data_IF_997027355129
#
_entry.id   IF_997027355129
#
_cell.length_a   1.000
_cell.length_b   1.000
_cell.length_c   1.000
_cell.angle_alpha   90.00
_cell.angle_beta   90.00
_cell.angle_gamma   90.00
#
_symmetry.space_group_name_H-M   'P 1'
#
loop_
_entity.id
_entity.type
_entity.pdbx_description
1 polymer ?
#
# COMPACT_ATOMS: atom_id res chain seq x y z
N UNK A 1 62.83 -39.49 -27.92
CA UNK A 1 61.36 -39.42 -28.82
C UNK A 1 60.47 -40.29 -28.01
N UNK A 2 59.33 -40.38 -27.02
CA UNK A 2 58.79 -38.93 -27.02
C UNK A 2 57.69 -40.01 -25.62
N UNK A 3 57.36 -38.58 -24.20
CA UNK A 3 56.64 -39.10 -23.41
C UNK A 3 55.41 -39.02 -23.66
N UNK A 4 54.22 -39.84 -23.47
CA UNK A 4 52.88 -38.97 -23.37
C UNK A 4 52.24 -39.38 -22.13
N UNK A 5 52.53 -38.86 -21.21
CA UNK A 5 51.53 -38.14 -20.20
C UNK A 5 50.00 -38.78 -20.06
N UNK A 6 49.36 -39.63 -18.97
CA UNK A 6 48.67 -39.65 -18.74
C UNK A 6 47.37 -38.49 -18.28
N UNK A 7 46.51 -38.69 -18.77
CA UNK A 7 45.72 -37.23 -18.69
C UNK A 7 44.17 -37.86 -17.61
N UNK A 8 44.60 -37.18 -16.41
CA UNK A 8 43.65 -37.15 -15.16
C UNK A 8 42.07 -36.63 -15.69
N UNK A 9 41.12 -37.64 -16.13
CA UNK A 9 40.26 -36.57 -16.44
C UNK A 9 39.18 -36.83 -14.90
N UNK A 10 39.63 -35.98 -14.37
CA UNK A 10 38.59 -35.20 -13.18
C UNK A 10 37.52 -34.25 -13.63
N UNK A 11 36.40 -35.13 -13.83
CA UNK A 11 35.12 -34.80 -14.04
C UNK A 11 34.83 -34.11 -12.94
N UNK A 12 34.82 -32.61 -12.88
CA UNK A 12 34.20 -32.44 -11.92
C UNK A 12 32.75 -32.03 -12.19
N UNK A 13 32.06 -33.00 -10.83
CA UNK A 13 30.61 -33.05 -10.86
C UNK A 13 30.46 -31.48 -10.74
N UNK A 14 29.82 -30.28 -12.01
CA UNK A 14 29.06 -29.60 -11.66
C UNK A 14 27.29 -29.78 -11.16
N UNK A 15 27.60 -29.51 -9.86
CA UNK A 15 25.93 -29.57 -9.30
C UNK A 15 25.31 -28.46 -9.90
N UNK A 16 24.08 -28.29 -10.18
CA UNK A 16 23.55 -27.08 -10.45
C UNK A 16 23.11 -26.70 -9.21
N UNK A 17 23.73 -25.86 -8.51
CA UNK A 17 23.09 -24.61 -8.13
C UNK A 17 21.98 -23.95 -8.31
N UNK A 18 20.90 -24.77 -7.78
CA UNK A 18 20.09 -24.55 -7.86
C UNK A 18 19.88 -23.08 -7.27
N UNK A 19 19.70 -21.55 -7.75
CA UNK A 19 19.65 -20.38 -7.64
C UNK A 19 17.98 -20.80 -6.65
N UNK A 20 17.68 -20.51 -5.74
CA UNK A 20 16.65 -21.11 -5.05
C UNK A 20 16.26 -19.65 -5.39
N UNK A 21 15.08 -19.60 -6.15
CA UNK A 21 14.25 -18.00 -6.15
C UNK A 21 13.88 -17.79 -4.87
N UNK A 22 14.38 -16.21 -4.61
CA UNK A 22 14.12 -15.65 -3.49
C UNK A 22 12.68 -16.24 -3.15
N UNK A 23 12.18 -16.55 -2.30
CA UNK A 23 10.97 -16.39 -1.86
C UNK A 23 10.27 -15.31 -2.07
N UNK A 24 9.11 -14.86 -3.20
CA UNK A 24 8.60 -13.98 -3.22
C UNK A 24 8.35 -13.52 -1.93
N UNK A 25 9.04 -12.41 -1.65
CA UNK A 25 8.19 -11.55 0.00
C UNK A 25 7.09 -11.79 -0.16
N UNK A 26 5.99 -12.17 0.52
CA UNK A 26 4.63 -12.17 0.50
C UNK A 26 4.50 -10.44 0.08
N UNK A 27 3.87 -10.19 -0.69
CA UNK A 27 3.36 -9.02 -1.27
C UNK A 27 2.97 -8.08 -0.03
N UNK A 28 2.14 -8.36 0.87
CA UNK A 28 1.45 -7.67 2.07
C UNK A 28 2.56 -7.28 3.34
N UNK A 29 3.96 -8.36 2.87
CA UNK A 29 4.74 -7.97 3.54
C UNK A 29 5.65 -6.59 3.10
N UNK A 30 5.72 -6.79 1.76
CA UNK A 30 6.18 -5.99 0.71
C UNK A 30 5.78 -4.37 1.36
N UNK A 31 4.42 -4.40 1.37
CA UNK A 31 3.47 -3.15 1.20
C UNK A 31 4.13 -2.66 2.52
N UNK A 32 3.57 -3.26 4.00
CA UNK A 32 3.92 -2.84 5.05
C UNK A 32 5.89 -2.17 5.01
N UNK A 33 6.77 -2.90 4.81
CA UNK A 33 8.33 -2.62 4.88
C UNK A 33 8.83 -1.70 4.18
N UNK A 34 8.12 -1.03 2.66
CA UNK A 34 8.15 -0.08 2.01
C UNK A 34 6.99 1.07 2.53
N UNK A 35 5.89 0.94 3.56
CA UNK A 35 5.48 2.06 4.20
C UNK A 35 5.62 2.10 5.13
N UNK A 36 6.44 1.63 5.72
CA UNK A 36 7.46 1.89 7.09
C UNK A 36 8.65 2.87 6.29
N UNK A 37 9.32 2.94 5.18
CA UNK A 37 10.20 3.79 4.96
C UNK A 37 9.00 4.94 3.75
N UNK A 38 8.21 5.17 3.77
CA UNK A 38 7.60 5.92 3.24
C UNK A 38 7.36 5.45 1.76
N UNK A 39 7.10 4.56 1.07
CA UNK A 39 7.67 4.04 -0.14
C UNK A 39 8.74 4.57 -1.01
N UNK A 40 9.90 4.31 -0.14
CA UNK A 40 11.16 4.87 -1.09
C UNK A 40 11.59 3.94 -2.94
N UNK A 41 12.11 4.80 -3.48
CA UNK A 41 12.19 4.21 -4.74
C UNK A 41 13.05 3.48 -5.06
N UNK A 42 11.91 2.20 -4.89
CA UNK A 42 12.60 1.18 -5.78
C UNK A 42 11.61 0.07 -6.43
N UNK A 43 11.80 -0.91 -7.22
CA UNK A 43 11.16 -1.85 -7.98
C UNK A 43 10.28 -2.66 -7.04
N UNK A 44 10.60 -2.94 -6.12
CA UNK A 44 9.62 -3.53 -4.65
C UNK A 44 8.68 -2.99 -4.26
N UNK A 45 8.88 -1.89 -3.35
CA UNK A 45 7.52 -0.52 -3.58
C UNK A 45 7.14 -0.36 -4.31
N UNK A 46 7.53 -0.11 -5.53
CA UNK A 46 6.65 0.19 -6.49
C UNK A 46 5.69 -0.23 -6.89
N UNK A 47 5.80 -1.96 -6.65
CA UNK A 47 5.24 -3.49 -6.96
C UNK A 47 4.30 -3.08 -6.07
N UNK A 48 4.79 -2.93 -4.84
CA UNK A 48 3.79 -3.21 -4.02
C UNK A 48 2.79 -2.11 -3.63
N UNK A 49 3.24 -1.06 -4.02
CA UNK A 49 2.27 0.75 -3.84
C UNK A 49 1.27 0.15 -5.08
N UNK A 50 1.78 -0.27 -6.41
CA UNK A 50 0.73 -0.85 -7.29
C UNK A 50 -0.42 -1.72 -6.36
N UNK A 51 0.30 -2.51 -5.49
CA UNK A 51 -0.85 -3.88 -5.03
C UNK A 51 -1.45 -3.40 -4.28
N UNK A 52 -0.97 -2.31 -3.36
CA UNK A 52 -2.04 -1.61 -2.60
C UNK A 52 -3.75 -1.08 -3.42
N UNK A 53 -2.68 -0.15 -4.80
CA UNK A 53 -3.86 0.47 -5.11
C UNK A 53 -4.84 0.04 -6.05
N UNK A 54 -4.52 -1.20 -6.42
CA UNK A 54 -4.76 -2.23 -6.98
C UNK A 54 -6.55 -3.18 -6.29
N UNK A 55 -5.80 -2.62 -5.15
CA UNK A 55 -6.85 -3.67 -4.12
C UNK A 55 -7.72 -3.05 -3.49
N UNK A 56 -7.69 -1.23 -3.33
CA UNK A 56 -8.47 -0.85 -2.80
C UNK A 56 -9.32 0.25 -4.03
N UNK A 57 -8.88 0.20 -5.01
CA UNK A 57 -9.61 0.44 -6.11
C UNK A 57 -11.16 0.20 -6.77
N UNK A 58 -11.43 -0.94 -6.83
CA UNK A 58 -12.52 -2.43 -7.63
C UNK A 58 -13.48 -2.28 -6.24
N UNK A 59 -14.77 -2.27 -6.45
CA UNK A 59 -15.66 -2.41 -5.83
C UNK A 59 -15.92 -3.98 -5.68
N UNK A 60 -16.34 -4.48 -4.57
CA UNK A 60 -16.10 -3.93 -2.91
C UNK A 60 -14.28 -3.97 -3.14
N UNK A 61 -14.05 -3.00 -2.61
CA UNK A 61 -12.43 -2.62 -1.79
C UNK A 61 -12.30 -3.76 -1.12
N UNK A 62 -11.00 -3.45 -0.60
CA UNK A 62 -10.19 -4.46 0.05
C UNK A 62 -9.34 -3.88 0.91
N UNK A 63 -9.14 -4.61 1.78
CA UNK A 63 -7.67 -4.12 2.87
C UNK A 63 -6.46 -3.81 1.81
N UNK A 64 -5.82 -2.04 2.07
CA UNK A 64 -4.45 -2.04 1.33
C UNK A 64 -3.56 -3.11 1.57
N UNK A 65 -3.49 -3.56 2.35
CA UNK A 65 -2.58 -4.80 2.79
C UNK A 65 -3.28 -5.61 3.74
N UNK A 66 -2.52 -7.08 3.71
CA UNK A 66 -3.54 -8.48 4.42
C UNK A 66 -2.47 -8.32 5.84
N UNK A 67 -2.45 -9.99 5.75
CA UNK A 67 -1.47 -10.49 6.90
C UNK A 67 0.25 -10.47 6.08
N UNK A 68 1.07 -9.81 7.43
CA UNK A 68 2.51 -10.58 6.68
C UNK A 68 3.12 -11.77 7.30
N UNK A 69 3.49 -12.77 6.46
CA UNK A 69 3.43 -14.18 6.79
C UNK A 69 5.31 -14.26 6.62
N UNK A 70 6.08 -13.47 7.61
CA UNK A 70 7.16 -13.71 7.57
C UNK A 70 7.82 -15.20 7.05
N UNK A 71 8.36 -15.53 6.13
CA UNK A 71 9.26 -16.22 6.06
C UNK A 71 10.58 -16.08 7.54
N UNK A 72 10.22 -16.60 8.06
CA UNK A 72 11.40 -16.32 9.31
C UNK A 72 11.68 -14.85 9.78
N UNK A 73 10.65 -14.66 10.74
CA UNK A 73 11.07 -13.63 11.91
C UNK A 73 12.59 -13.72 12.39
N UNK A 74 13.59 -13.05 12.61
CA UNK A 74 14.87 -13.40 13.38
C UNK A 74 14.30 -13.10 14.64
N UNK A 75 14.01 -14.65 15.23
CA UNK A 75 13.97 -15.01 16.52
C UNK A 75 15.13 -15.10 17.18
N UNK A 76 15.14 -14.21 18.22
CA UNK A 76 16.20 -14.10 19.35
C UNK A 76 17.56 -15.59 18.81
N UNK A 77 18.57 -15.46 18.83
CA UNK A 77 19.58 -16.11 17.96
C UNK A 77 19.37 -17.62 18.83
N UNK A 78 18.67 -18.68 18.17
CA UNK A 78 18.47 -19.94 18.93
C UNK A 78 17.01 -20.20 19.18
N UNK A 79 15.92 -19.67 19.02
CA UNK A 79 14.95 -20.05 19.13
C UNK A 79 14.33 -20.93 17.58
N UNK A 80 12.88 -22.02 17.94
CA UNK A 80 12.87 -22.91 17.05
C UNK A 80 11.99 -21.68 16.14
N UNK A 81 12.38 -21.38 14.76
CA UNK A 81 12.19 -20.27 13.58
C UNK A 81 10.67 -20.84 13.30
N UNK A 82 9.56 -20.28 13.89
CA UNK A 82 8.08 -20.24 13.52
C UNK A 82 7.71 -19.44 12.42
N UNK A 83 7.12 -19.90 11.21
CA UNK A 83 6.13 -19.28 10.39
C UNK A 83 5.12 -18.63 11.10
N UNK A 84 5.03 -17.20 12.05
CA UNK A 84 3.90 -16.91 12.88
C UNK A 84 3.28 -15.19 11.94
N UNK A 85 2.23 -15.10 12.15
CA UNK A 85 1.79 -13.79 11.10
C UNK A 85 2.32 -12.84 12.52
N UNK A 86 2.41 -11.59 11.75
CA UNK A 86 2.98 -10.02 12.28
C UNK A 86 1.79 -10.01 12.64
N UNK A 87 1.71 -9.81 14.67
CA UNK A 87 0.94 -8.87 15.62
C UNK A 87 1.05 -7.45 15.35
N UNK A 88 0.12 -6.90 14.44
CA UNK A 88 0.04 -5.41 14.25
C UNK A 88 -0.66 -4.74 15.39
N UNK A 89 -1.20 -5.26 16.80
CA UNK A 89 -2.21 -4.96 17.77
C UNK A 89 -0.84 -4.08 18.67
N UNK A 90 0.12 -5.23 18.46
CA UNK A 90 1.69 -4.37 19.56
C UNK A 90 1.48 -2.65 19.57
N UNK A 91 2.14 -2.14 20.20
CA UNK A 91 2.52 -0.41 20.24
C UNK A 91 3.76 -0.19 19.22
N UNK A 92 4.35 -1.39 18.87
CA UNK A 92 5.61 -1.40 17.58
C UNK A 92 5.02 -0.93 16.24
N UNK A 93 3.44 -1.54 16.11
CA UNK A 93 3.08 -1.22 14.95
C UNK A 93 1.76 0.05 14.96
N UNK A 94 1.69 0.79 16.09
CA UNK A 94 0.81 2.02 16.09
C UNK A 94 0.36 2.87 15.19
N UNK A 95 1.83 3.11 14.44
CA UNK A 95 1.71 3.84 12.94
C UNK A 95 1.04 3.45 11.80
N UNK A 96 0.68 1.90 11.83
CA UNK A 96 -0.19 1.21 10.57
C UNK A 96 -1.85 1.83 11.01
N UNK A 97 -2.11 2.38 12.48
CA UNK A 97 -3.29 2.39 12.82
C UNK A 97 -3.99 4.09 12.09
N UNK A 98 -3.11 4.92 11.52
CA UNK A 98 -2.97 6.11 11.18
C UNK A 98 -3.25 5.86 9.52
N UNK A 99 -3.28 4.71 8.96
CA UNK A 99 -3.68 4.48 7.54
C UNK A 99 -5.16 4.97 7.53
N UNK A 100 -5.25 5.70 6.31
CA UNK A 100 -6.71 6.05 6.20
C UNK A 100 -6.68 5.50 4.21
N UNK A 101 -7.92 4.89 3.86
CA UNK A 101 -8.44 5.20 2.09
C UNK A 101 -9.44 6.18 2.29
N UNK A 102 -9.24 6.88 1.16
CA UNK A 102 -9.91 8.41 0.88
C UNK A 102 -10.50 7.99 -0.15
N UNK A 103 -12.33 8.10 -0.27
CA UNK A 103 -13.17 7.95 -1.02
C UNK A 103 -13.41 9.02 -1.34
N UNK A 104 -13.16 9.38 -2.82
CA UNK A 104 -13.57 11.02 -3.25
C UNK A 104 -15.02 10.46 -4.95
N UNK A 105 -16.04 11.52 -4.63
CA UNK A 105 -17.35 11.29 -5.52
C UNK A 105 -17.61 12.82 -5.81
N UNK A 106 -17.87 12.90 -6.95
CA UNK A 106 -18.35 14.57 -6.69
C UNK A 106 -18.83 14.43 -8.31
N UNK A 107 -20.14 15.43 -8.70
CA UNK A 107 -21.16 15.18 -9.59
C UNK A 107 -21.43 16.71 -9.78
N UNK A 108 -20.94 17.25 -10.95
CA UNK A 108 -21.55 18.56 -11.71
C UNK A 108 -22.88 18.26 -12.49
N UNK A 109 -23.75 19.16 -12.36
CA UNK A 109 -25.31 19.39 -13.45
C UNK A 109 -25.31 20.76 -13.03
N UNK A 110 -25.49 21.07 -14.63
CA UNK A 110 -26.09 22.47 -14.72
C UNK A 110 -27.24 22.26 -15.03
N UNK A 111 -28.15 22.85 -14.31
CA UNK A 111 -29.55 22.99 -14.54
C UNK A 111 -30.22 24.03 -14.94
N UNK A 112 -31.53 24.03 -15.07
CA UNK A 112 -32.43 25.19 -15.06
C UNK A 112 -31.99 26.48 -14.13
N UNK A 113 -31.80 26.45 -13.05
CA UNK A 113 -32.04 26.65 -11.99
C UNK A 113 -30.26 27.25 -11.57
N UNK A 114 -29.69 26.80 -12.35
CA UNK A 114 -27.73 27.15 -12.20
C UNK A 114 -27.30 25.51 -12.09
N UNK A 115 -25.92 26.05 -11.81
CA UNK A 115 -24.63 24.97 -11.42
C UNK A 115 -25.22 24.40 -10.34
N UNK A 116 -24.84 23.50 -10.37
CA UNK A 116 -24.88 22.62 -8.54
C UNK A 116 -24.19 21.37 -8.47
N UNK A 117 -23.05 21.44 -7.19
CA UNK A 117 -22.34 20.71 -7.47
C UNK A 117 -22.44 19.71 -5.68
N UNK A 118 -22.20 18.26 -6.14
CA UNK A 118 -22.82 17.45 -5.03
C UNK A 118 -21.17 16.78 -4.63
N UNK A 119 -21.21 16.47 -3.08
CA UNK A 119 -19.76 15.52 -3.46
C UNK A 119 -19.60 15.33 -2.12
N UNK A 120 -19.08 13.48 -2.34
CA UNK A 120 -18.34 13.35 -0.92
C UNK A 120 -17.50 12.66 -0.81
N UNK A 121 -16.73 13.03 0.37
CA UNK A 121 -15.16 12.78 0.83
C UNK A 121 -15.42 11.81 1.93
N UNK A 122 -15.40 10.21 2.00
CA UNK A 122 -15.21 9.41 3.14
C UNK A 122 -13.91 8.64 3.00
N UNK A 123 -13.36 9.11 4.65
CA UNK A 123 -12.32 8.47 5.07
C UNK A 123 -12.37 7.31 5.80
N UNK A 124 -12.12 5.74 5.49
CA UNK A 124 -11.85 4.72 6.04
C UNK A 124 -11.13 4.32 6.57
N UNK A 125 -10.95 3.49 7.94
CA UNK A 125 -9.53 2.69 8.08
C UNK A 125 -9.27 2.04 7.41
N UNK A 126 -7.46 1.48 8.12
CA UNK A 126 -6.86 0.48 7.37
C UNK A 126 -7.10 -0.73 6.69
N UNK A 127 -8.66 -1.54 7.42
CA UNK A 127 -8.87 -2.36 6.66
C UNK A 127 -10.14 -1.89 5.80
N UNK A 128 -10.51 -0.80 5.67
CA UNK A 128 -11.31 0.04 4.94
C UNK A 128 -12.87 -0.88 5.36
N UNK A 129 -12.91 -0.79 6.88
CA UNK A 129 -14.24 -1.35 7.37
C UNK A 129 -15.50 -0.37 8.17
N UNK A 130 -14.15 0.43 8.95
CA UNK A 130 -15.18 1.72 9.55
C UNK A 130 -14.96 3.32 8.40
N UNK A 131 -16.07 4.06 8.10
CA UNK A 131 -15.61 4.43 7.56
C UNK A 131 -16.72 6.26 8.06
N UNK A 132 -16.19 7.01 7.66
CA UNK A 132 -16.69 8.80 7.95
C UNK A 132 -16.69 9.76 6.88
N UNK A 133 -17.53 10.32 7.06
CA UNK A 133 -17.67 11.30 6.06
C UNK A 133 -17.05 12.35 6.34
N UNK A 134 -15.92 13.28 6.15
CA UNK A 134 -14.96 14.35 6.37
C UNK A 134 -15.43 15.63 5.70
N UNK A 135 -15.96 15.13 4.46
CA UNK A 135 -17.17 16.40 3.64
C UNK A 135 -17.98 15.94 2.72
N UNK A 136 -19.19 16.32 2.69
CA UNK A 136 -20.48 16.02 2.13
C UNK A 136 -21.30 16.53 1.83
N UNK A 137 -21.61 17.52 0.69
CA UNK A 137 -22.87 18.29 0.08
C UNK A 137 -23.37 17.59 -1.18
N UNK A 138 -24.70 18.00 -1.27
CA UNK A 138 -25.56 17.92 -1.81
C UNK A 138 -26.15 19.14 -2.32
N UNK A 139 -26.42 19.26 -3.64
CA UNK A 139 -26.98 20.14 -4.12
C UNK A 139 -26.49 21.75 -3.60
N UNK A 140 -25.18 21.78 -3.98
CA UNK A 140 -24.64 23.26 -3.63
C UNK A 140 -24.62 24.09 -5.00
N UNK A 141 -24.75 25.59 -4.49
CA UNK A 141 -24.62 26.52 -5.64
C UNK A 141 -22.91 27.27 -5.64
N UNK A 142 -22.60 26.50 -4.86
CA UNK A 142 -21.06 26.49 -4.66
C UNK A 142 -20.39 25.61 -4.91
N UNK A 143 -18.66 25.65 -6.09
CA UNK A 143 -17.85 24.35 -6.24
C UNK A 143 -17.89 24.13 -5.37
N UNK A 144 -17.40 22.61 -5.23
CA UNK A 144 -16.67 22.13 -4.14
C UNK A 144 -15.13 22.86 -3.68
N UNK A 145 -14.93 22.49 -2.31
CA UNK A 145 -13.61 23.18 -1.94
C UNK A 145 -11.86 23.19 -2.71
N UNK A 146 -11.22 23.79 -3.14
CA UNK A 146 -10.09 23.54 -3.19
C UNK A 146 -9.18 22.66 -2.92
N UNK A 147 -9.23 22.29 -1.13
CA UNK A 147 -9.02 21.53 -0.53
C UNK A 147 -9.29 20.73 0.70
N UNK A 148 -9.03 19.86 1.30
CA UNK A 148 -10.02 19.71 2.78
C UNK A 148 -8.73 19.09 3.72
N UNK A 149 -9.26 19.12 4.93
CA UNK A 149 -8.46 18.48 5.80
C UNK A 149 -8.60 17.11 6.11
N UNK A 150 -7.67 16.10 6.28
CA UNK A 150 -8.52 15.08 6.27
C UNK A 150 -8.00 15.01 7.86
N UNK A 151 -8.71 13.44 8.21
CA UNK A 151 -8.83 13.52 9.72
C UNK A 151 -6.73 12.63 10.68
N UNK A 152 -5.94 12.56 9.43
CA UNK A 152 -4.58 12.81 9.88
C UNK A 152 -4.23 13.82 9.70
N UNK A 153 -4.85 15.25 9.45
CA UNK A 153 -4.90 16.54 9.48
C UNK A 153 -3.93 16.74 8.20
N UNK A 154 -3.78 15.88 7.08
CA UNK A 154 -3.01 16.79 5.72
C UNK A 154 -3.92 17.41 5.07
N UNK A 155 -3.30 18.42 4.25
CA UNK A 155 -4.36 18.93 3.71
C UNK A 155 -4.59 18.36 1.84
N UNK A 156 -5.79 17.92 1.78
CA UNK A 156 -5.85 17.14 0.25
C UNK A 156 -6.20 18.02 -0.67
N UNK A 157 -6.10 17.98 -1.96
CA UNK A 157 -6.40 18.77 -2.76
C UNK A 157 -7.84 17.84 -3.57
N UNK A 158 -8.69 18.36 -3.90
CA UNK A 158 -10.09 18.13 -4.41
C UNK A 158 -9.89 17.70 -5.87
N UNK A 159 -10.74 16.88 -6.71
CA UNK A 159 -10.40 16.45 -8.11
C UNK A 159 -11.58 17.03 -8.82
N UNK A 160 -12.52 17.70 -8.34
CA UNK A 160 -14.01 17.61 -8.97
C UNK A 160 -14.50 16.65 -9.11
N UNK A 161 -15.57 16.37 -10.04
CA UNK A 161 -16.57 15.85 -11.11
C UNK A 161 -15.66 14.33 -10.98
N UNK A 162 -16.60 13.34 -10.89
CA UNK A 162 -16.05 11.70 -11.12
C UNK A 162 -15.93 11.47 -9.57
N UNK A 163 -14.92 10.09 -9.62
CA UNK A 163 -14.86 9.39 -8.48
C UNK A 163 -13.55 8.94 -8.57
N UNK A 164 -12.94 8.82 -7.37
CA UNK A 164 -11.26 8.18 -6.78
C UNK A 164 -11.36 8.01 -5.86
N UNK A 165 -10.29 7.50 -5.70
CA UNK A 165 -9.37 6.60 -4.60
C UNK A 165 -8.05 7.51 -3.81
N UNK A 166 -7.59 7.15 -3.26
CA UNK A 166 -6.38 7.64 -2.39
C UNK A 166 -6.21 7.36 -0.68
N UNK A 167 -4.77 7.01 -0.89
CA UNK A 167 -4.33 6.37 0.42
C UNK A 167 -3.90 7.64 1.65
N UNK A 168 -3.72 7.58 2.40
CA UNK A 168 -3.15 8.29 3.25
C UNK A 168 -2.67 6.80 4.18
N UNK A 169 -0.89 6.83 4.62
CA UNK A 169 -0.30 6.34 5.04
C UNK A 169 0.59 7.05 6.38
N UNK A 170 1.49 6.32 7.69
CA UNK A 170 2.58 6.61 8.29
C UNK A 170 3.79 6.19 7.84
N UNK A 171 5.04 6.43 8.32
CA UNK A 171 6.40 5.42 7.72
C UNK A 171 6.11 5.29 9.74
N UNK A 172 7.04 4.72 9.51
CA UNK A 172 7.49 3.89 11.25
C UNK A 172 7.43 5.03 12.29
N UNK A 173 8.13 6.35 11.67
CA UNK A 173 8.42 7.16 12.69
C UNK A 173 6.84 8.02 12.99
N UNK A 174 6.28 7.66 12.51
CA UNK A 174 4.65 8.79 12.25
C UNK A 174 4.82 9.59 11.39
N UNK A 175 5.24 10.20 10.66
CA UNK A 175 5.45 11.00 9.39
C UNK A 175 4.22 10.31 8.52
N UNK A 176 3.31 11.82 8.54
CA UNK A 176 2.01 11.16 7.25
C UNK A 176 2.46 11.45 6.03
N UNK A 177 2.18 10.40 4.90
CA UNK A 177 2.38 10.96 3.60
C UNK A 177 1.42 10.38 2.68
N UNK A 178 0.71 10.60 1.81
CA UNK A 178 -0.43 10.29 0.75
C UNK A 178 -0.26 10.02 -0.64
N UNK A 179 -0.80 8.79 -1.23
CA UNK A 179 -0.49 8.81 -2.70
C UNK A 179 -1.19 10.00 -3.30
N UNK A 180 -0.85 10.13 -4.67
CA UNK A 180 -1.80 10.82 -5.50
C UNK A 180 -3.39 10.35 -5.72
N UNK A 181 -3.99 11.06 -6.35
CA UNK A 181 -5.07 10.32 -7.00
C UNK A 181 -5.73 9.48 -7.49
N UNK A 182 -6.38 8.11 -8.06
CA UNK A 182 -6.42 7.57 -8.45
C UNK A 182 -7.97 7.41 -8.99
N UNK A 183 -8.22 7.65 -10.31
CA UNK A 183 -9.62 7.86 -10.98
C UNK A 183 -10.19 6.41 -11.48
N UNK A 184 -11.51 6.41 -10.92
CA UNK A 184 -12.23 4.45 -11.35
C UNK A 184 -13.72 5.04 -12.00
#
# INVERSE_FOLDING_TARGET
>A
MKKWILACVLAGAILPVQVKKAHAYDMDCAIMLCMAGGFPPSAVCAAAFRTMIRRITPWPSRPPFGICTYAAVPVALGGPGGEADLDISTSEYAWLRKTRVLWWQGTYTDGRDGPQWSWSLRSCDGENRTCRYISRQYGSYTPWPSSVLSENGQSILTLGAGRAVMMEYSDYEGAMDHSEWFRY
#
